data_IF_594681370317
#
_entry.id   IF_594681370317
#
_cell.length_a   1.000
_cell.length_b   1.000
_cell.length_c   1.000
_cell.angle_alpha   90.00
_cell.angle_beta   90.00
_cell.angle_gamma   90.00
#
_symmetry.space_group_name_H-M   'P 1'
#
loop_
_entity.id
_entity.type
_entity.pdbx_description
1 polymer ?
#
# COMPACT_ATOMS: atom_id res chain seq x y z
N UNK A 1 7.84 15.11 11.79
CA UNK A 1 7.74 13.69 10.89
C UNK A 1 7.23 12.55 11.67
N UNK A 2 6.58 12.08 10.96
CA UNK A 2 6.26 10.78 11.99
C UNK A 2 5.81 9.90 10.55
N UNK A 3 6.79 8.54 11.06
CA UNK A 3 6.48 7.81 9.54
C UNK A 3 5.61 6.31 10.45
N UNK A 4 4.85 6.04 9.77
CA UNK A 4 4.41 4.85 10.34
C UNK A 4 4.41 3.63 8.75
N UNK A 5 5.77 2.67 9.52
CA UNK A 5 6.42 1.71 8.76
C UNK A 5 5.23 0.54 8.89
N UNK A 6 4.49 0.31 7.73
CA UNK A 6 4.00 -1.48 8.20
C UNK A 6 4.80 -2.77 8.37
N UNK A 7 6.65 -2.54 8.07
CA UNK A 7 7.17 -3.32 7.84
C UNK A 7 7.48 -4.12 8.88
N UNK A 8 7.44 -5.60 8.86
CA UNK A 8 7.55 -6.59 10.48
C UNK A 8 8.61 -7.67 9.59
N UNK A 9 9.66 -6.89 10.62
CA UNK A 9 10.87 -7.88 10.57
C UNK A 9 11.01 -9.42 11.14
N UNK A 10 9.79 -9.63 12.12
CA UNK A 10 9.37 -10.94 12.73
C UNK A 10 8.21 -11.57 11.80
N UNK A 11 7.68 -10.82 10.41
CA UNK A 11 7.43 -11.84 9.31
C UNK A 11 8.17 -13.10 9.01
N UNK A 12 7.49 -14.22 9.43
CA UNK A 12 8.08 -15.50 8.62
C UNK A 12 6.62 -16.59 8.59
N UNK A 13 6.99 -17.62 7.28
CA UNK A 13 6.11 -18.45 6.83
C UNK A 13 5.49 -19.01 7.37
N UNK A 14 5.29 -18.97 9.09
CA UNK A 14 4.23 -19.07 10.23
C UNK A 14 3.47 -18.52 10.24
N UNK A 15 3.81 -17.44 9.80
CA UNK A 15 2.08 -16.38 10.03
C UNK A 15 0.84 -16.80 9.06
N UNK A 16 -0.02 -17.31 9.79
CA UNK A 16 -0.80 -17.58 8.61
C UNK A 16 -1.92 -16.39 7.98
N UNK A 17 -1.84 -16.26 7.06
CA UNK A 17 -3.21 -15.59 6.58
C UNK A 17 -4.99 -15.68 7.17
N UNK A 18 -5.25 -15.86 8.55
CA UNK A 18 -6.36 -15.97 8.82
C UNK A 18 -6.73 -15.28 9.69
N UNK A 19 -7.75 -14.82 9.74
CA UNK A 19 -8.69 -13.62 11.03
C UNK A 19 -8.74 -14.26 12.34
N UNK A 20 -8.22 -15.40 12.34
CA UNK A 20 -8.40 -16.22 13.90
C UNK A 20 -7.16 -16.15 14.00
N UNK A 21 -5.97 -15.99 13.55
CA UNK A 21 -4.76 -16.14 13.44
C UNK A 21 -3.88 -14.50 14.25
N UNK A 22 -4.48 -14.31 15.38
CA UNK A 22 -3.67 -13.19 16.16
C UNK A 22 -3.01 -12.05 15.75
N UNK A 23 -1.56 -12.48 15.14
CA UNK A 23 -0.81 -11.79 15.15
C UNK A 23 -0.82 -11.38 13.43
N UNK A 24 -1.61 -12.38 12.81
CA UNK A 24 -1.70 -12.46 11.46
C UNK A 24 -2.85 -10.61 11.52
N UNK A 25 -3.68 -10.96 12.47
CA UNK A 25 -5.07 -9.93 12.77
C UNK A 25 -4.42 -8.63 13.52
N UNK A 26 -4.08 -8.69 14.26
CA UNK A 26 -3.03 -7.52 14.22
C UNK A 26 -2.96 -6.78 13.75
N UNK A 27 -1.85 -7.20 12.75
CA UNK A 27 -1.07 -6.65 11.79
C UNK A 27 -1.70 -5.88 10.62
N UNK A 28 -2.90 -6.64 10.12
CA UNK A 28 -3.96 -6.02 9.05
C UNK A 28 -4.80 -5.03 9.85
N UNK A 29 -5.11 -5.19 10.89
CA UNK A 29 -5.67 -4.30 12.22
C UNK A 29 -5.27 -2.92 12.38
N UNK A 30 -3.73 -2.92 12.51
CA UNK A 30 -2.72 -2.17 12.54
C UNK A 30 -2.18 -1.18 11.09
N UNK A 31 -2.20 -1.78 10.12
CA UNK A 31 -2.08 -1.09 9.15
C UNK A 31 -3.11 -0.26 8.39
N UNK A 32 -4.23 -1.04 8.51
CA UNK A 32 -5.84 0.19 8.10
C UNK A 32 -6.02 0.84 9.31
N UNK A 33 -5.80 0.86 10.57
CA UNK A 33 -6.10 2.29 11.23
C UNK A 33 -4.51 3.33 11.32
N UNK A 34 -3.46 2.82 10.93
CA UNK A 34 -2.30 3.63 10.86
C UNK A 34 -2.46 4.78 9.69
N UNK A 35 -3.48 3.99 8.40
CA UNK A 35 -3.39 4.67 6.91
C UNK A 35 -4.44 5.62 7.24
N UNK A 36 -5.82 5.10 7.48
CA UNK A 36 -6.66 5.67 7.83
C UNK A 36 -5.81 7.49 8.57
N UNK A 37 -5.25 7.20 9.52
CA UNK A 37 -4.82 7.87 11.13
C UNK A 37 -3.94 9.21 10.04
N UNK A 38 -2.90 8.58 8.94
CA UNK A 38 -2.02 9.18 8.20
C UNK A 38 -2.58 10.40 7.41
N UNK A 39 -1.46 11.57 7.79
CA UNK A 39 -2.13 12.29 6.79
C UNK A 39 -1.91 12.43 4.98
N UNK A 40 -0.84 11.84 4.81
CA UNK A 40 -0.43 11.15 3.76
C UNK A 40 -0.31 9.44 3.99
N UNK A 41 -0.05 8.54 2.72
CA UNK A 41 0.24 7.51 2.00
C UNK A 41 0.68 7.10 1.30
N UNK A 42 1.99 6.54 1.40
CA UNK A 42 2.84 6.66 0.38
C UNK A 42 2.91 5.13 -0.22
N UNK A 43 1.98 4.45 -1.49
CA UNK A 43 2.46 3.39 -1.97
C UNK A 43 3.86 3.36 -2.86
N UNK A 44 4.86 2.20 -2.39
CA UNK A 44 5.62 2.21 -3.29
C UNK A 44 5.53 0.47 -4.15
N UNK A 45 5.33 0.43 -5.26
CA UNK A 45 4.97 -1.02 -5.79
C UNK A 45 6.56 -1.13 -6.69
N UNK A 46 7.09 -2.06 -5.80
CA UNK A 46 8.34 -2.73 -6.57
C UNK A 46 7.88 -3.52 -7.61
N UNK A 47 8.97 -3.36 -8.49
CA UNK A 47 8.91 -4.29 -9.54
C UNK A 47 9.47 -5.85 -9.33
N UNK A 48 9.78 -6.24 -7.96
CA UNK A 48 10.14 -7.66 -7.67
C UNK A 48 9.15 -8.17 -6.75
N UNK A 49 8.15 -7.25 -6.66
CA UNK A 49 6.85 -7.69 -5.83
C UNK A 49 5.09 -7.86 -6.89
N UNK A 50 5.12 -8.85 -6.15
CA UNK A 50 3.17 -8.37 -6.84
C UNK A 50 2.52 -7.51 -6.01
N UNK A 51 2.71 -7.49 -4.91
CA UNK A 51 1.97 -6.39 -4.33
C UNK A 51 0.22 -6.19 -3.95
N UNK A 52 -0.18 -7.50 -4.08
CA UNK A 52 -1.55 -7.51 -4.39
C UNK A 52 -2.57 -6.99 -3.24
N UNK A 53 -2.00 -7.31 -1.69
CA UNK A 53 -2.93 -6.23 -1.02
C UNK A 53 -2.67 -4.56 -1.06
N UNK A 54 -1.28 -4.35 -1.30
CA UNK A 54 -1.02 -2.86 -1.71
C UNK A 54 -2.18 -2.40 -2.87
N UNK A 55 -2.77 -3.32 -3.77
CA UNK A 55 -3.55 -2.99 -4.68
C UNK A 55 -5.09 -2.87 -4.30
N UNK A 56 -5.38 -3.89 -2.95
CA UNK A 56 -6.46 -3.30 -2.26
C UNK A 56 -6.47 -2.16 -1.76
N UNK A 57 -5.44 -1.79 -0.91
CA UNK A 57 -5.37 -0.67 -0.02
C UNK A 57 -5.64 0.63 -0.97
N UNK A 58 -4.87 0.77 -1.95
CA UNK A 58 -4.87 1.83 -3.05
C UNK A 58 -6.16 2.15 -3.34
N UNK A 59 -6.93 0.82 -3.62
CA UNK A 59 -8.14 1.23 -4.07
C UNK A 59 -9.50 1.96 -2.96
N UNK A 60 -8.83 1.07 -1.50
CA UNK A 60 -9.77 2.11 -0.30
C UNK A 60 -8.96 3.71 -0.13
N UNK A 61 -7.70 3.91 -0.48
CA UNK A 61 -7.46 5.41 -0.06
C UNK A 61 -7.62 6.09 -1.14
N UNK A 62 -8.14 5.85 -2.71
CA UNK A 62 -8.34 6.70 -3.64
C UNK A 62 -9.56 7.53 -3.38
N UNK A 63 -10.29 7.89 -2.63
CA UNK A 63 -11.67 8.13 -2.37
C UNK A 63 -11.41 9.32 -1.46
N UNK A 64 -9.93 9.39 -0.48
CA UNK A 64 -9.71 10.90 0.30
C UNK A 64 -8.75 11.94 -0.73
N UNK A 65 -9.07 12.72 -1.67
CA UNK A 65 -8.34 13.22 -2.33
C UNK A 65 -7.25 14.11 -1.43
N UNK A 66 -5.55 14.08 -2.36
CA UNK A 66 -4.78 14.79 -1.71
C UNK A 66 -4.33 13.66 -0.72
N UNK A 67 -4.34 12.63 -0.32
CA UNK A 67 -3.95 11.96 0.75
C UNK A 67 -2.99 10.69 0.22
N UNK A 68 -2.64 10.54 -1.11
CA UNK A 68 -2.08 9.55 -2.10
C UNK A 68 -1.08 9.92 -2.39
N UNK A 69 -0.07 9.30 -2.47
CA UNK A 69 1.02 9.48 -3.58
C UNK A 69 1.72 7.51 -3.71
N UNK A 70 1.84 8.05 -4.91
CA UNK A 70 2.06 6.64 -6.10
C UNK A 70 3.45 6.63 -6.71
N UNK A 71 4.02 5.74 -6.08
CA UNK A 71 5.22 5.32 -6.83
C UNK A 71 5.31 4.06 -7.49
N UNK A 72 5.03 3.82 -8.69
CA UNK A 72 4.92 3.02 -9.65
C UNK A 72 5.34 3.10 -10.83
N UNK A 73 7.34 2.42 -10.68
CA UNK A 73 8.19 1.79 -12.05
C UNK A 73 7.27 1.25 -13.02
N UNK A 74 7.36 1.33 -14.47
CA UNK A 74 6.99 0.50 -15.79
C UNK A 74 6.86 -1.05 -15.68
N UNK A 75 8.17 -1.29 -14.64
CA UNK A 75 8.55 -2.77 -14.36
C UNK A 75 7.44 -3.21 -13.41
N UNK A 76 6.52 -2.85 -12.58
CA UNK A 76 5.81 -3.40 -12.21
C UNK A 76 4.55 -3.61 -12.97
N UNK A 77 4.25 -5.33 -12.78
CA UNK A 77 3.61 -6.28 -13.31
C UNK A 77 1.90 -5.82 -14.37
N UNK A 78 1.54 -4.82 -12.76
CA UNK A 78 0.14 -3.97 -13.26
C UNK A 78 0.86 -2.63 -13.23
N UNK A 79 1.43 -1.76 -13.29
CA UNK A 79 1.95 -0.59 -13.80
C UNK A 79 0.74 0.12 -14.70
N UNK A 80 0.20 -0.19 -15.73
CA UNK A 80 -0.71 0.32 -16.62
C UNK A 80 -2.33 0.35 -15.93
N UNK A 81 -2.50 -0.64 -14.71
CA UNK A 81 -4.01 -0.76 -13.67
C UNK A 81 -3.81 0.21 -13.34
N UNK A 82 -2.83 0.11 -12.55
CA UNK A 82 -2.07 1.46 -11.09
C UNK A 82 -2.62 2.62 -12.01
N UNK A 83 -2.12 3.11 -13.11
CA UNK A 83 -1.70 4.43 -13.77
C UNK A 83 -3.17 5.01 -14.10
N UNK A 84 -3.77 4.25 -15.27
CA UNK A 84 -5.17 4.65 -15.46
C UNK A 84 -6.53 4.68 -13.95
N UNK A 85 -6.47 3.50 -13.36
CA UNK A 85 -6.62 4.28 -11.69
C UNK A 85 -6.22 5.65 -11.29
N UNK A 86 -5.08 5.81 -11.05
CA UNK A 86 -4.38 7.16 -10.04
C UNK A 86 -5.18 7.97 -11.07
N UNK A 87 -5.13 8.24 -12.93
CA UNK A 87 -5.14 9.37 -13.50
C UNK A 87 -7.42 9.49 -13.31
N UNK A 88 -7.62 8.36 -13.37
CA UNK A 88 -9.65 8.54 -13.13
C UNK A 88 -9.75 9.26 -11.72
N UNK A 89 -8.65 8.88 -10.61
CA UNK A 89 -9.16 9.91 -9.13
C UNK A 89 -8.00 11.05 -9.10
N UNK A 90 -7.40 11.24 -10.06
CA UNK A 90 -6.63 12.64 -9.99
C UNK A 90 -5.06 12.46 -9.32
N UNK A 91 -4.87 11.36 -9.13
CA UNK A 91 -3.51 10.93 -8.08
C UNK A 91 -2.14 10.73 -9.24
N UNK A 92 -1.16 11.89 -8.67
CA UNK A 92 0.22 11.38 -9.05
C UNK A 92 0.53 10.29 -8.95
N UNK A 93 1.26 9.91 -10.10
CA UNK A 93 2.02 8.58 -10.36
C UNK A 93 3.49 9.44 -10.46
N UNK A 94 4.11 8.85 -9.78
CA UNK A 94 6.07 9.00 -10.36
C UNK A 94 6.66 7.71 -10.18
N UNK A 95 7.85 7.17 -11.09
CA UNK A 95 8.76 6.19 -10.81
C UNK A 95 9.35 6.15 -10.52
N UNK A 96 9.64 6.70 -9.71
CA UNK A 96 10.98 6.71 -8.42
C UNK A 96 10.69 7.80 -7.18
N UNK A 97 11.47 6.93 -5.88
CA UNK A 97 11.76 8.10 -5.16
C UNK A 97 13.14 8.60 -5.35
N UNK A 98 13.21 9.49 -6.17
CA UNK A 98 14.43 10.88 -6.31
C UNK A 98 14.31 11.60 -5.19
#
# INVERSE_FOLDING_TARGET
LTILDPFRPDWDSSWREDPSFQLFKEQVSWEMEQRERADIVLFHFDPASMAPISLLELGLCMREPGKVVVVCPRGYWKSGNVRLVCERFGVQVVEGLE
#
